data_IF_426312777093
#
_entry.id   IF_426312777093
#
_cell.length_a   1.000
_cell.length_b   1.000
_cell.length_c   1.000
_cell.angle_alpha   90.00
_cell.angle_beta   90.00
_cell.angle_gamma   90.00
#
_symmetry.space_group_name_H-M   'P 1'
#
loop_
_entity.id
_entity.type
_entity.pdbx_description
1 polymer ?
#
# COMPACT_ATOMS: atom_id res chain seq x y z
N UNK A 1 -22.50 1.19 -27.32
CA UNK A 1 -23.14 2.31 -26.90
C UNK A 1 -22.99 3.39 -26.68
N UNK A 2 -22.93 4.69 -26.03
CA UNK A 2 -22.36 5.69 -25.67
C UNK A 2 -22.66 5.84 -24.48
N UNK A 3 -21.48 5.33 -23.25
CA UNK A 3 -22.02 5.84 -21.70
C UNK A 3 -20.92 6.36 -21.14
N UNK A 4 -21.47 7.80 -20.34
CA UNK A 4 -21.02 8.64 -19.49
C UNK A 4 -21.39 8.72 -18.18
N UNK A 5 -20.27 8.64 -17.44
CA UNK A 5 -20.60 8.93 -16.40
C UNK A 5 -19.82 9.91 -15.61
N UNK A 6 -20.28 10.50 -14.53
CA UNK A 6 -19.89 11.35 -13.28
C UNK A 6 -19.77 10.79 -11.82
N UNK A 7 -18.61 10.06 -11.72
CA UNK A 7 -18.05 9.86 -10.32
C UNK A 7 -17.89 10.67 -9.48
N UNK A 8 -18.57 11.15 -8.07
CA UNK A 8 -17.65 11.52 -6.87
C UNK A 8 -17.70 10.29 -6.02
N UNK A 9 -16.30 10.60 -5.69
CA UNK A 9 -15.64 9.77 -4.73
C UNK A 9 -15.50 11.01 -3.48
N UNK A 10 -16.32 10.44 -2.23
CA UNK A 10 -15.95 10.88 -1.41
C UNK A 10 -15.50 9.93 -0.06
N UNK A 11 -14.38 10.70 1.18
CA UNK A 11 -14.16 10.45 2.44
C UNK A 11 -14.14 10.93 3.06
N UNK A 12 -14.86 10.22 4.18
CA UNK A 12 -15.12 10.18 5.46
C UNK A 12 -15.40 8.76 6.25
N UNK A 13 -15.93 9.17 7.45
CA UNK A 13 -16.53 7.62 8.44
C UNK A 13 -18.00 7.47 8.17
N UNK A 14 -18.75 6.84 8.16
CA UNK A 14 -20.12 6.46 8.38
C UNK A 14 -20.23 5.94 9.34
N UNK A 15 -21.14 6.39 10.74
CA UNK A 15 -21.50 6.04 11.56
C UNK A 15 -22.80 6.40 12.12
N UNK A 16 -23.34 5.00 12.18
CA UNK A 16 -25.12 5.82 13.22
C UNK A 16 -25.96 6.47 11.96
N UNK A 17 -25.81 6.31 10.45
CA UNK A 17 -26.55 7.09 9.58
C UNK A 17 -25.93 8.38 9.37
N UNK A 18 -24.96 8.88 9.88
CA UNK A 18 -24.00 9.76 9.74
C UNK A 18 -22.52 10.06 8.72
N UNK A 19 -23.14 10.20 7.77
CA UNK A 19 -21.37 10.63 7.22
C UNK A 19 -20.63 11.91 7.62
N UNK A 20 -19.36 11.82 8.24
CA UNK A 20 -18.61 12.69 8.73
C UNK A 20 -17.56 12.64 7.80
N UNK A 21 -17.32 13.84 6.62
CA UNK A 21 -15.97 13.75 5.78
C UNK A 21 -14.77 14.06 6.40
N UNK A 22 -13.43 13.07 6.08
CA UNK A 22 -12.31 13.80 6.60
C UNK A 22 -11.18 14.20 5.41
N UNK A 23 -10.80 15.00 5.84
CA UNK A 23 -9.53 15.46 4.44
C UNK A 23 -8.50 14.58 4.36
N UNK A 24 -8.25 13.50 3.49
CA UNK A 24 -6.73 12.89 3.28
C UNK A 24 -5.37 13.83 3.09
N UNK A 25 -4.73 13.69 3.89
CA UNK A 25 -3.27 14.79 3.04
C UNK A 25 -3.03 14.54 1.60
N UNK A 26 -2.79 12.81 1.50
CA UNK A 26 -2.62 12.75 0.09
C UNK A 26 -3.59 11.59 -0.46
N UNK A 27 -3.91 11.38 -1.72
CA UNK A 27 -4.65 9.94 -2.21
C UNK A 27 -4.33 10.26 -3.59
N UNK A 28 -4.28 9.04 -4.49
CA UNK A 28 -3.54 8.92 -5.65
C UNK A 28 -4.79 7.58 -6.57
N UNK A 29 -4.97 7.75 -7.65
CA UNK A 29 -5.84 6.78 -8.34
C UNK A 29 -5.13 6.50 -9.86
N UNK A 30 -4.95 5.05 -9.86
CA UNK A 30 -4.71 4.65 -11.16
C UNK A 30 -6.16 4.73 -12.50
N UNK A 31 -6.08 5.29 -13.23
CA UNK A 31 -7.17 5.01 -14.29
C UNK A 31 -6.22 4.11 -15.57
N UNK A 32 -6.93 3.03 -15.68
CA UNK A 32 -6.48 1.76 -16.54
C UNK A 32 -7.40 1.92 -17.53
N UNK A 33 -6.66 1.36 -18.60
CA UNK A 33 -7.37 0.65 -19.92
C UNK A 33 -7.90 1.86 -20.94
N UNK A 34 -6.67 2.87 -21.08
CA UNK A 34 -7.61 3.92 -21.91
C UNK A 34 -7.09 3.23 -23.42
N UNK A 35 -8.41 2.90 -24.50
CA UNK A 35 -8.02 2.88 -25.89
C UNK A 35 -9.45 3.47 -26.62
N UNK A 36 -9.05 2.84 -27.80
CA UNK A 36 -9.60 3.21 -29.06
C UNK A 36 -10.43 2.40 -29.80
N UNK A 37 -10.60 0.91 -28.96
CA UNK A 37 -10.96 0.21 -30.16
C UNK A 37 -10.80 -0.19 -31.36
N UNK A 38 -11.45 -0.51 -32.25
CA UNK A 38 -10.65 -0.68 -33.54
C UNK A 38 -11.08 0.39 -34.43
N UNK A 39 -12.11 1.74 -34.33
CA UNK A 39 -12.39 2.93 -34.87
C UNK A 39 -11.70 3.99 -33.74
N UNK A 40 -11.13 5.21 -33.97
CA UNK A 40 -10.47 6.17 -33.28
C UNK A 40 -11.43 7.31 -33.26
N UNK A 41 -12.86 7.26 -33.62
CA UNK A 41 -14.02 8.07 -33.61
C UNK A 41 -14.68 7.70 -31.80
N UNK A 42 -14.23 6.88 -30.77
CA UNK A 42 -14.98 5.86 -29.73
C UNK A 42 -13.54 5.49 -28.81
N UNK A 43 -12.73 6.60 -28.64
CA UNK A 43 -11.83 6.63 -27.79
C UNK A 43 -12.27 6.64 -25.93
N UNK A 44 -11.45 5.81 -25.10
CA UNK A 44 -11.97 6.09 -23.94
C UNK A 44 -11.09 7.26 -23.27
N UNK A 45 -12.22 8.01 -22.73
CA UNK A 45 -11.64 9.52 -22.23
C UNK A 45 -12.11 9.64 -20.66
N UNK A 46 -11.24 10.54 -19.62
CA UNK A 46 -11.37 10.71 -18.32
C UNK A 46 -11.36 12.46 -18.02
N UNK A 47 -12.31 13.45 -17.66
CA UNK A 47 -12.02 14.57 -16.94
C UNK A 47 -11.62 14.56 -15.70
N UNK A 48 -10.71 15.05 -15.44
CA UNK A 48 -10.82 15.68 -13.94
C UNK A 48 -10.54 17.05 -13.91
N UNK A 49 -11.05 17.64 -12.85
CA UNK A 49 -10.98 19.23 -12.80
C UNK A 49 -10.38 19.98 -11.33
N UNK A 50 -9.79 18.51 -10.32
CA UNK A 50 -9.51 18.74 -8.93
C UNK A 50 -8.54 18.17 -8.49
N UNK A 51 -7.93 17.32 -9.59
CA UNK A 51 -6.34 16.82 -8.98
C UNK A 51 -5.41 17.72 -9.36
N UNK A 52 -4.43 17.66 -7.68
CA UNK A 52 -3.31 18.42 -7.72
C UNK A 52 -2.11 18.18 -8.22
N UNK A 53 -2.04 16.99 -8.88
CA UNK A 53 -0.72 16.55 -10.14
C UNK A 53 -1.22 15.60 -10.92
N UNK A 54 -0.35 14.97 -11.94
CA UNK A 54 -0.91 14.16 -13.00
C UNK A 54 0.25 13.22 -13.22
N UNK A 55 0.38 12.54 -13.62
CA UNK A 55 0.89 11.15 -14.86
C UNK A 55 0.56 10.32 -15.80
N UNK A 56 0.88 10.79 -17.11
CA UNK A 56 0.84 9.77 -18.01
C UNK A 56 1.85 8.63 -18.50
N UNK A 57 0.97 7.54 -19.08
CA UNK A 57 2.04 6.85 -20.05
C UNK A 57 2.10 7.77 -20.86
N UNK A 58 2.90 7.02 -22.31
CA UNK A 58 3.45 7.93 -23.57
C UNK A 58 2.60 7.85 -24.37
N UNK A 59 0.98 7.14 -24.06
CA UNK A 59 0.27 6.81 -25.28
C UNK A 59 -0.66 7.20 -24.96
N UNK A 60 -0.76 7.56 -23.76
CA UNK A 60 -2.35 8.86 -23.03
C UNK A 60 -2.20 10.59 -23.82
N UNK A 61 -2.55 10.75 -25.35
CA UNK A 61 -2.58 12.22 -24.74
C UNK A 61 -3.57 12.39 -23.73
N UNK A 62 -2.58 13.89 -23.54
CA UNK A 62 -3.31 14.78 -22.08
C UNK A 62 -3.53 16.33 -22.74
N UNK A 63 -4.77 16.53 -22.49
CA UNK A 63 -4.42 18.27 -22.75
C UNK A 63 -5.21 19.24 -21.63
N UNK A 64 -4.97 19.97 -21.53
CA UNK A 64 -5.32 20.62 -19.84
C UNK A 64 -5.49 22.36 -20.67
N UNK A 65 -6.43 22.40 -20.28
CA UNK A 65 -7.01 24.06 -19.97
C UNK A 65 -6.89 25.23 -19.14
N UNK A 66 -5.86 24.12 -17.69
CA UNK A 66 -6.09 24.83 -16.59
C UNK A 66 -6.89 25.21 -15.71
N UNK A 67 -7.94 24.78 -15.92
CA UNK A 67 -8.96 24.29 -14.82
C UNK A 67 -9.87 23.05 -15.36
N UNK A 68 -9.51 22.12 -16.41
CA UNK A 68 -10.00 20.99 -17.03
C UNK A 68 -8.91 20.37 -17.64
N UNK A 69 -8.77 19.39 -17.03
CA UNK A 69 -7.72 18.49 -17.80
C UNK A 69 -8.11 16.91 -18.48
N UNK A 70 -8.41 16.52 -19.25
CA UNK A 70 -8.66 15.14 -20.07
C UNK A 70 -7.59 14.46 -20.52
N UNK A 71 -7.85 13.32 -20.35
CA UNK A 71 -6.93 12.13 -20.68
C UNK A 71 -7.68 11.05 -21.24
N UNK A 72 -7.27 11.20 -22.54
CA UNK A 72 -7.77 9.77 -23.77
C UNK A 72 -6.79 9.64 -24.83
N UNK A 73 -7.23 8.48 -24.99
CA UNK A 73 -5.73 7.18 -25.49
C UNK A 73 -6.56 7.86 -26.99
N UNK A 74 -5.75 7.35 -27.93
CA UNK A 74 -5.81 7.68 -29.75
C UNK A 74 -5.15 6.46 -30.08
N UNK A 75 -4.11 5.40 -29.54
CA UNK A 75 -3.92 4.50 -29.94
C UNK A 75 -5.13 3.35 -30.30
N UNK A 76 -5.50 2.53 -31.39
CA UNK A 76 -6.59 1.27 -32.00
C UNK A 76 -5.84 0.06 -31.27
N UNK A 77 -6.30 -0.39 -29.82
CA UNK A 77 -5.90 -1.60 -29.58
C UNK A 77 -6.91 -2.06 -29.79
N UNK A 78 -6.99 -3.60 -29.66
CA UNK A 78 -8.33 -4.50 -29.15
C UNK A 78 -8.14 -4.81 -27.93
N UNK A 79 -8.89 -5.90 -27.49
CA UNK A 79 -8.84 -6.07 -26.14
C UNK A 79 -7.61 -6.75 -25.23
N UNK A 80 -6.69 -7.01 -26.12
CA UNK A 80 -5.46 -7.96 -25.75
C UNK A 80 -4.41 -7.18 -24.77
N UNK A 81 -4.51 -6.40 -24.37
CA UNK A 81 -3.54 -5.72 -23.63
C UNK A 81 -4.17 -5.25 -22.18
N UNK A 82 -5.84 -5.33 -22.35
CA UNK A 82 -6.84 -5.29 -20.61
C UNK A 82 -5.51 -5.77 -19.58
N UNK A 83 -5.64 -4.84 -18.42
CA UNK A 83 -5.34 -5.46 -16.88
C UNK A 83 -5.64 -6.03 -16.61
N UNK A 84 -5.60 -7.17 -16.00
CA UNK A 84 -5.67 -8.45 -14.89
C UNK A 84 -5.57 -8.19 -13.50
N UNK A 85 -4.53 -7.32 -13.15
CA UNK A 85 -3.72 -7.25 -12.37
C UNK A 85 -3.60 -5.71 -12.04
N UNK A 86 -3.28 -5.07 -10.63
CA UNK A 86 -3.04 -3.93 -10.12
C UNK A 86 -1.31 -3.70 -10.81
N UNK A 87 -0.71 -4.75 -10.38
CA UNK A 87 1.01 -4.23 -11.12
C UNK A 87 0.83 -4.53 -12.68
N UNK A 88 0.62 -3.47 -13.43
CA UNK A 88 0.83 -3.25 -14.85
C UNK A 88 2.08 -3.45 -15.83
N UNK A 89 2.35 -3.88 -16.70
CA UNK A 89 3.37 -4.61 -17.66
C UNK A 89 3.63 -2.67 -17.80
N UNK A 90 4.95 -2.78 -18.62
CA UNK A 90 5.54 -1.48 -19.31
C UNK A 90 4.08 -1.20 -20.72
N UNK A 91 3.58 -1.86 -21.48
CA UNK A 91 2.75 -1.93 -22.35
C UNK A 91 1.15 -1.11 -21.64
N UNK A 92 1.10 -1.78 -20.54
CA UNK A 92 -0.51 -1.25 -19.96
C UNK A 92 -0.27 -0.23 -19.22
N UNK A 93 1.23 0.01 -18.40
CA UNK A 93 1.78 1.55 -17.91
C UNK A 93 1.51 2.47 -19.45
N UNK A 94 2.17 2.27 -20.62
CA UNK A 94 1.68 3.78 -21.28
C UNK A 94 0.69 3.84 -21.82
N UNK A 95 -0.65 2.99 -21.48
CA UNK A 95 -1.63 3.06 -21.60
C UNK A 95 -2.90 3.75 -20.43
N UNK A 96 -1.93 3.87 -19.39
CA UNK A 96 -2.57 4.12 -18.27
C UNK A 96 -2.07 5.63 -17.83
N UNK A 97 -3.20 6.54 -16.83
CA UNK A 97 -2.65 7.83 -16.28
C UNK A 97 -2.77 7.74 -14.58
N UNK A 98 -2.18 8.50 -13.82
CA UNK A 98 -1.98 8.70 -12.60
C UNK A 98 -2.60 10.14 -12.07
N UNK A 99 -3.45 9.89 -11.23
CA UNK A 99 -4.10 11.14 -10.75
C UNK A 99 -3.95 11.38 -9.30
N UNK A 100 -3.20 12.70 -9.09
CA UNK A 100 -2.88 12.82 -7.15
C UNK A 100 -3.82 13.71 -6.85
N UNK A 101 -4.44 13.50 -5.75
CA UNK A 101 -4.79 14.70 -4.62
C UNK A 101 -4.89 14.67 -3.49
N UNK A 102 -4.42 16.12 -3.16
CA UNK A 102 -3.96 16.75 -1.84
C UNK A 102 -5.07 17.25 -1.34
N UNK A 103 -4.93 17.17 0.35
CA UNK A 103 -5.48 17.78 0.85
C UNK A 103 -7.34 17.93 0.51
N UNK A 104 -8.00 16.81 0.20
CA UNK A 104 -9.04 17.03 -0.44
C UNK A 104 -9.93 15.74 0.53
N UNK A 105 -10.84 15.55 0.72
CA UNK A 105 -11.88 15.01 1.57
C UNK A 105 -13.12 14.44 -0.07
N UNK A 106 -12.71 14.76 -1.14
CA UNK A 106 -13.80 13.96 -2.67
C UNK A 106 -12.92 14.86 -3.66
N UNK A 107 -13.07 13.71 -4.49
CA UNK A 107 -12.76 14.24 -5.85
C UNK A 107 -13.54 14.02 -6.94
N UNK A 108 -13.86 14.24 -8.17
CA UNK A 108 -14.67 13.94 -8.98
C UNK A 108 -13.84 13.38 -10.79
N UNK A 109 -14.12 12.34 -11.24
CA UNK A 109 -13.95 11.90 -12.61
C UNK A 109 -15.24 12.01 -13.41
N UNK A 110 -15.09 12.35 -14.91
CA UNK A 110 -16.17 12.48 -15.41
C UNK A 110 -15.82 11.31 -16.53
N UNK A 111 -16.21 10.40 -16.90
CA UNK A 111 -15.55 9.24 -17.18
C UNK A 111 -16.46 8.96 -18.46
N UNK A 112 -16.02 9.05 -19.96
CA UNK A 112 -16.35 8.53 -21.32
C UNK A 112 -16.44 7.34 -21.76
N UNK A 113 -17.38 6.86 -22.16
CA UNK A 113 -16.90 5.27 -22.94
C UNK A 113 -17.83 5.26 -24.25
N UNK A 114 -17.09 5.44 -25.53
CA UNK A 114 -17.82 5.28 -26.35
C UNK A 114 -17.55 4.18 -27.47
N UNK A 115 -17.67 2.78 -26.54
CA UNK A 115 -17.68 1.91 -27.53
C UNK A 115 -19.17 0.93 -28.44
N UNK A 116 -18.56 0.36 -29.54
CA UNK A 116 -20.37 -0.20 -29.40
C UNK A 116 -20.61 -1.01 -28.92
N UNK A 117 -19.58 -2.12 -28.35
CA UNK A 117 -19.66 -2.66 -27.09
C UNK A 117 -19.07 -2.43 -25.74
N UNK A 118 -19.96 -3.08 -24.42
CA UNK A 118 -19.83 -2.69 -23.11
C UNK A 118 -18.36 -2.85 -22.84
N UNK A 119 -17.66 -1.54 -22.09
CA UNK A 119 -16.51 -1.60 -21.74
C UNK A 119 -16.05 -0.97 -20.56
N UNK A 120 -14.88 -1.30 -20.10
CA UNK A 120 -15.04 -0.69 -18.64
C UNK A 120 -13.72 0.25 -18.22
N UNK A 121 -13.63 1.46 -17.78
CA UNK A 121 -12.28 2.03 -17.68
C UNK A 121 -11.94 1.71 -15.83
N UNK A 122 -11.03 0.30 -15.52
CA UNK A 122 -10.62 0.44 -14.62
C UNK A 122 -9.95 1.13 -14.17
N UNK A 123 -10.54 1.13 -12.51
CA UNK A 123 -9.78 2.16 -11.69
C UNK A 123 -8.93 1.09 -10.32
N UNK A 124 -7.91 1.64 -10.44
CA UNK A 124 -7.20 0.90 -8.61
C UNK A 124 -7.14 1.80 -7.43
N UNK A 125 -7.38 2.05 -6.57
CA UNK A 125 -7.26 2.75 -5.72
C UNK A 125 -5.78 2.47 -4.67
N UNK A 126 -5.21 1.29 -5.04
CA UNK A 126 -4.36 0.93 -4.42
C UNK A 126 -2.89 1.12 -5.61
N UNK A 127 -2.33 2.30 -5.98
CA UNK A 127 -1.29 2.41 -6.56
C UNK A 127 0.12 2.12 -6.39
N UNK A 128 1.02 0.66 -6.78
CA UNK A 128 1.85 0.56 -6.49
C UNK A 128 2.68 0.93 -7.83
N UNK A 129 2.71 2.08 -8.41
CA UNK A 129 3.70 2.58 -9.06
C UNK A 129 4.68 3.33 -8.17
N UNK A 130 6.13 2.48 -8.20
CA UNK A 130 7.05 2.65 -7.92
C UNK A 130 7.70 3.90 -8.84
N UNK A 131 7.49 5.08 -8.64
CA UNK A 131 8.58 6.24 -9.34
C UNK A 131 9.46 6.46 -8.98
N UNK A 132 10.50 7.24 -9.34
CA UNK A 132 11.58 7.74 -9.17
C UNK A 132 11.88 8.49 -7.80
N UNK A 133 12.79 8.04 -6.94
CA UNK A 133 13.11 9.03 -5.25
C UNK A 133 13.74 10.52 -6.43
N UNK A 134 12.78 11.43 -5.87
CA UNK A 134 12.49 12.77 -6.37
C UNK A 134 13.76 13.26 -5.86
N UNK A 135 15.23 13.63 -6.48
CA UNK A 135 16.37 14.21 -6.10
C UNK A 135 16.30 15.15 -5.40
N UNK A 136 16.19 15.32 -4.16
CA UNK A 136 16.35 16.94 -3.80
C UNK A 136 17.32 17.55 -3.74
N UNK A 137 17.88 18.54 -4.21
CA UNK A 137 18.71 19.45 -4.14
C UNK A 137 19.15 19.57 -2.99
N UNK A 138 20.55 19.64 -2.68
CA UNK A 138 21.09 19.59 -1.13
C UNK A 138 20.72 21.08 -0.47
N UNK A 139 20.65 21.64 0.95
CA UNK A 139 19.81 22.87 1.48
C UNK A 139 21.15 23.68 1.47
N UNK A 140 21.17 25.01 0.99
CA UNK A 140 22.11 25.99 1.28
C UNK A 140 22.21 25.93 2.70
N UNK A 141 23.18 26.31 3.16
CA UNK A 141 23.52 26.39 4.98
C UNK A 141 22.85 28.02 5.18
N UNK A 142 22.24 28.16 6.50
CA UNK A 142 21.14 29.36 6.74
C UNK A 142 22.48 30.30 7.64
N UNK A 143 22.18 31.97 7.55
CA UNK A 143 23.23 32.60 8.03
C UNK A 143 22.39 32.60 9.63
N UNK A 144 23.43 32.83 10.41
CA UNK A 144 23.34 33.22 12.48
C UNK A 144 23.11 33.80 12.26
N UNK A 145 21.73 34.25 13.05
CA UNK A 145 21.26 35.08 14.21
C UNK A 145 21.99 35.27 15.69
N UNK A 146 21.76 36.71 15.85
CA UNK A 146 22.39 37.03 17.22
C UNK A 146 21.34 37.18 18.72
N UNK A 147 21.54 36.79 19.73
CA UNK A 147 20.48 36.40 20.94
C UNK A 147 19.81 37.55 21.45
N UNK A 148 18.53 36.83 21.93
CA UNK A 148 18.30 37.73 22.79
C UNK A 148 17.08 36.87 23.46
N UNK A 149 16.54 37.01 25.04
CA UNK A 149 16.19 36.12 25.59
C UNK A 149 14.40 35.98 25.85
N UNK A 150 14.10 34.65 26.58
CA UNK A 150 13.04 34.42 27.11
C UNK A 150 11.92 34.87 27.54
N UNK A 151 10.67 34.95 27.87
CA UNK A 151 10.25 33.94 28.82
C UNK A 151 8.90 32.96 28.19
N UNK A 152 8.47 31.95 28.62
CA UNK A 152 8.34 30.54 27.98
C UNK A 152 6.39 30.61 27.66
N UNK A 153 6.09 29.71 26.76
CA UNK A 153 4.62 28.99 26.49
C UNK A 153 4.81 27.52 25.91
N UNK A 154 3.97 26.85 25.83
CA UNK A 154 4.01 25.71 25.83
C UNK A 154 4.39 24.67 24.36
N UNK A 155 5.25 23.79 24.34
CA UNK A 155 6.45 23.11 23.78
C UNK A 155 4.98 22.47 22.39
N UNK A 156 4.69 22.39 21.33
CA UNK A 156 4.37 21.80 19.82
C UNK A 156 4.94 20.36 20.37
N UNK A 157 4.32 19.20 20.49
CA UNK A 157 4.57 18.03 20.27
C UNK A 157 5.82 17.91 19.01
N UNK A 158 6.60 17.16 19.03
CA UNK A 158 7.28 17.06 17.16
C UNK A 158 6.76 16.04 16.89
N UNK A 159 6.40 16.23 15.64
CA UNK A 159 6.02 14.73 14.66
C UNK A 159 6.74 13.82 14.66
N UNK A 160 6.85 12.59 14.65
CA UNK A 160 7.93 12.02 14.38
C UNK A 160 8.06 11.88 12.93
N UNK A 161 9.43 11.62 12.54
CA UNK A 161 9.92 11.51 11.23
C UNK A 161 10.25 10.38 10.92
N UNK A 162 9.82 9.91 9.97
CA UNK A 162 9.93 8.28 9.37
C UNK A 162 11.39 7.88 10.18
N UNK A 163 11.29 7.22 11.24
CA UNK A 163 12.26 6.66 11.95
C UNK A 163 12.40 5.29 11.40
N UNK A 164 13.55 4.89 10.64
CA UNK A 164 13.66 3.59 10.02
C UNK A 164 13.70 2.86 11.26
N UNK A 165 13.12 1.49 11.42
CA UNK A 165 12.63 1.00 12.85
C UNK A 165 13.85 -0.01 12.80
N UNK A 166 14.95 -0.04 12.61
CA UNK A 166 16.39 -0.75 13.02
C UNK A 166 17.41 0.29 12.54
N UNK A 167 18.77 0.08 13.81
CA UNK A 167 19.57 1.14 13.56
C UNK A 167 20.65 -0.09 13.99
N UNK A 168 21.82 -0.12 13.24
CA UNK A 168 22.86 -1.23 13.30
C UNK A 168 24.20 -0.06 14.39
N UNK A 169 24.13 -0.77 15.71
CA UNK A 169 24.92 0.62 16.98
C UNK A 169 26.14 -0.10 16.86
N UNK A 170 26.72 -1.38 16.07
CA UNK A 170 28.16 -2.04 16.44
C UNK A 170 28.27 -3.33 15.31
N UNK A 171 29.49 -3.83 15.13
CA UNK A 171 29.55 -4.99 14.17
C UNK A 171 28.97 -4.81 12.99
N UNK A 172 28.69 -5.87 11.96
CA UNK A 172 28.58 -6.27 10.86
C UNK A 172 27.29 -6.40 10.03
N UNK A 173 26.60 -6.63 11.25
CA UNK A 173 24.96 -6.72 10.71
C UNK A 173 24.32 -6.15 9.35
N UNK A 174 23.88 -6.58 8.40
CA UNK A 174 23.32 -5.21 7.27
C UNK A 174 21.80 -4.94 7.95
N UNK A 175 21.43 -3.89 7.54
CA UNK A 175 20.02 -3.19 8.16
C UNK A 175 19.53 -2.57 7.14
N UNK A 176 18.10 -2.47 6.89
CA UNK A 176 17.01 -1.34 6.06
C UNK A 176 16.31 -0.44 7.24
N UNK A 177 16.00 -0.09 6.37
CA UNK A 177 14.48 0.69 7.09
C UNK A 177 13.60 -0.32 7.77
N UNK A 178 13.46 -1.35 7.53
CA UNK A 178 12.63 -2.67 7.73
C UNK A 178 12.85 -3.89 7.65
N UNK A 179 14.35 -4.47 7.76
CA UNK A 179 14.46 -5.71 8.13
C UNK A 179 16.49 -5.47 8.08
N UNK A 180 16.87 -6.59 8.72
CA UNK A 180 17.88 -6.94 9.38
C UNK A 180 18.29 -8.38 8.70
N UNK A 181 19.74 -8.46 8.72
CA UNK A 181 20.31 -9.97 8.18
C UNK A 181 21.59 -9.37 8.89
N UNK A 182 22.10 -11.11 9.58
CA UNK A 182 23.46 -11.64 9.91
C UNK A 182 24.34 -10.96 8.58
N UNK A 183 25.71 -11.29 9.73
CA UNK A 183 27.18 -10.40 8.42
C UNK A 183 27.02 -11.89 7.43
N UNK A 184 27.43 -11.00 6.54
CA UNK A 184 27.26 -12.16 4.98
C UNK A 184 25.94 -12.63 4.62
N UNK A 185 24.68 -12.55 4.97
CA UNK A 185 23.59 -13.54 4.38
C UNK A 185 23.59 -12.89 3.32
N UNK A 186 22.70 -13.94 2.16
CA UNK A 186 22.33 -15.15 2.33
C UNK A 186 23.48 -16.63 2.21
N UNK A 187 24.76 -16.08 2.31
CA UNK A 187 26.00 -16.62 2.93
C UNK A 187 26.22 -16.72 4.23
N UNK A 188 27.52 -17.81 4.78
CA UNK A 188 27.27 -18.23 6.07
C UNK A 188 28.13 -17.18 6.39
N UNK A 189 27.82 -16.74 7.91
CA UNK A 189 28.28 -15.90 8.47
C UNK A 189 29.92 -16.45 9.36
N UNK A 190 30.38 -15.25 9.72
CA UNK A 190 32.16 -15.78 10.31
C UNK A 190 31.79 -15.57 11.48
N UNK A 191 33.22 -17.19 11.85
CA UNK A 191 33.24 -16.87 13.02
C UNK A 191 33.53 -16.03 14.02
N UNK A 192 33.34 -16.17 15.45
CA UNK A 192 33.63 -15.09 16.61
C UNK A 192 33.28 -13.82 16.14
N UNK A 193 32.26 -13.72 15.25
CA UNK A 193 31.89 -12.31 14.92
C UNK A 193 30.50 -11.70 16.29
N UNK A 194 30.19 -10.66 15.91
CA UNK A 194 28.97 -10.13 17.13
C UNK A 194 28.70 -8.43 16.68
N UNK A 195 27.16 -8.38 16.44
CA UNK A 195 27.03 -7.11 16.13
C UNK A 195 25.61 -6.59 17.17
N UNK A 196 25.40 -5.62 16.89
CA UNK A 196 24.41 -4.94 17.94
C UNK A 196 23.74 -4.11 17.54
N UNK A 197 22.02 -4.27 17.31
CA UNK A 197 21.01 -3.21 16.48
C UNK A 197 20.07 -2.61 17.78
N UNK A 198 19.77 -1.64 17.31
CA UNK A 198 18.71 -0.84 17.86
C UNK A 198 17.31 -0.73 17.67
N UNK A 199 16.45 -1.12 18.39
CA UNK A 199 15.05 -0.64 17.73
C UNK A 199 14.42 0.89 18.08
N UNK A 200 14.14 1.77 17.08
CA UNK A 200 13.57 2.48 16.91
C UNK A 200 12.26 2.50 17.64
N UNK A 201 11.51 1.86 17.70
CA UNK A 201 10.27 1.42 18.47
C UNK A 201 9.84 -0.02 18.64
N UNK A 202 9.13 -0.57 19.35
CA UNK A 202 8.42 -1.78 19.67
C UNK A 202 7.81 -2.47 18.52
N UNK A 203 8.17 -3.45 18.41
CA UNK A 203 7.66 -4.10 17.06
C UNK A 203 7.95 -5.28 16.89
N UNK A 204 6.68 -5.49 16.28
CA UNK A 204 6.63 -7.44 15.84
C UNK A 204 7.56 -7.82 14.76
N UNK A 205 8.64 -8.97 15.18
CA UNK A 205 9.49 -9.08 14.39
C UNK A 205 8.75 -10.50 13.25
N UNK A 206 8.99 -10.45 12.15
CA UNK A 206 8.57 -11.35 10.65
C UNK A 206 9.93 -11.85 10.34
N UNK A 207 10.46 -12.99 10.86
CA UNK A 207 11.45 -13.86 10.46
C UNK A 207 11.17 -15.13 8.67
N UNK A 208 11.91 -14.54 8.00
CA UNK A 208 12.12 -14.70 7.04
C UNK A 208 13.09 -15.93 6.46
N UNK A 209 14.41 -16.15 7.17
CA UNK A 209 15.25 -17.21 7.46
C UNK A 209 16.10 -17.34 8.37
N UNK A 210 16.20 -17.93 9.05
CA UNK A 210 17.18 -18.39 10.44
C UNK A 210 17.57 -19.67 10.20
N UNK A 211 18.83 -19.88 10.10
CA UNK A 211 19.77 -21.05 9.98
C UNK A 211 21.05 -20.66 10.98
N UNK A 212 21.44 -21.00 12.21
CA UNK A 212 22.59 -20.65 12.75
C UNK A 212 22.41 -22.13 13.40
N UNK A 213 23.88 -22.40 14.43
CA UNK A 213 24.55 -23.46 15.09
C UNK A 213 23.71 -23.06 16.07
N UNK A 214 23.04 -24.61 16.51
CA UNK A 214 22.23 -24.43 17.58
C UNK A 214 22.71 -24.50 18.86
N UNK A 215 22.68 -23.83 20.12
CA UNK A 215 23.25 -22.95 21.61
C UNK A 215 24.44 -22.48 21.92
N UNK A 216 25.12 -22.22 20.64
CA UNK A 216 26.48 -21.67 20.16
C UNK A 216 26.44 -20.24 19.49
N UNK A 217 25.14 -20.15 18.65
CA UNK A 217 25.54 -19.02 17.90
C UNK A 217 24.17 -18.19 18.31
N UNK A 218 24.15 -17.80 18.49
CA UNK A 218 23.17 -16.87 19.70
C UNK A 218 22.30 -15.71 18.85
N UNK A 219 20.79 -15.27 18.41
CA UNK A 219 20.34 -13.56 18.37
C UNK A 219 19.74 -13.31 19.69
N UNK A 220 19.95 -12.82 20.37
CA UNK A 220 19.36 -11.88 21.69
C UNK A 220 18.18 -11.21 21.54
N UNK A 221 16.90 -11.29 21.86
CA UNK A 221 15.84 -10.42 21.71
C UNK A 221 15.37 -9.95 23.00
N UNK A 222 14.98 -9.39 23.33
CA UNK A 222 14.40 -8.85 25.11
C UNK A 222 15.06 -9.78 25.90
N UNK A 223 16.22 -9.92 26.16
CA UNK A 223 16.92 -11.07 26.61
C UNK A 223 16.83 -12.57 26.27
N UNK A 224 16.20 -13.16 25.47
CA UNK A 224 15.92 -14.34 25.19
C UNK A 224 16.70 -14.74 23.86
N UNK A 225 17.88 -15.99 24.33
CA UNK A 225 17.98 -16.70 23.05
C UNK A 225 17.53 -17.92 22.23
N UNK A 226 17.68 -17.40 21.08
CA UNK A 226 17.35 -18.04 19.69
C UNK A 226 18.45 -18.45 18.74
N UNK A 227 18.35 -19.67 18.68
CA UNK A 227 19.62 -20.33 17.62
C UNK A 227 19.07 -21.69 16.63
N UNK A 228 19.82 -21.55 16.07
CA UNK A 228 19.22 -23.54 15.01
C UNK A 228 18.43 -22.89 14.11
N UNK A 229 17.19 -23.58 14.22
CA UNK A 229 16.42 -23.40 13.34
C UNK A 229 15.28 -22.35 13.77
N UNK A 230 14.89 -22.17 15.57
CA UNK A 230 13.95 -21.62 16.09
C UNK A 230 14.12 -19.81 16.30
N UNK A 231 14.05 -19.58 15.12
CA UNK A 231 14.31 -17.74 15.25
C UNK A 231 13.16 -16.85 15.95
N UNK A 232 12.77 -15.79 16.12
CA UNK A 232 11.92 -14.96 16.82
C UNK A 232 11.28 -15.08 16.59
N UNK A 233 9.97 -15.46 15.65
CA UNK A 233 9.05 -15.57 15.20
C UNK A 233 7.75 -14.63 15.67
N UNK A 234 7.35 -13.91 15.16
CA UNK A 234 6.12 -12.49 16.31
C UNK A 234 6.25 -12.68 17.07
N UNK A 235 7.94 -12.03 17.85
CA UNK A 235 8.26 -11.44 18.96
C UNK A 235 8.31 -9.97 18.85
N UNK A 236 7.36 -9.13 19.62
CA UNK A 236 7.70 -8.11 19.63
C UNK A 236 8.69 -7.14 20.32
N UNK A 237 10.06 -6.81 19.36
CA UNK A 237 11.38 -6.71 20.38
C UNK A 237 11.22 -5.31 20.39
N UNK A 238 12.02 -4.94 21.63
CA UNK A 238 11.72 -3.51 22.26
C UNK A 238 13.39 -3.50 22.76
N UNK A 239 14.11 -2.25 21.99
CA UNK A 239 14.91 -2.11 22.73
C UNK A 239 16.59 -2.55 21.99
N UNK A 240 17.31 -3.36 22.21
CA UNK A 240 18.84 -3.89 21.76
C UNK A 240 18.34 -5.17 21.37
N UNK A 241 18.69 -5.70 20.43
CA UNK A 241 18.87 -6.93 19.72
C UNK A 241 21.16 -7.10 19.50
N UNK A 242 21.00 -8.11 20.00
CA UNK A 242 22.10 -8.71 19.48
C UNK A 242 22.92 -10.13 19.02
N UNK A 243 23.61 -10.28 18.45
CA UNK A 243 24.57 -11.38 17.56
C UNK A 243 25.52 -11.53 18.38
N UNK A 244 25.74 -12.72 18.27
CA UNK A 244 26.95 -13.25 18.74
C UNK A 244 27.49 -14.90 18.12
N UNK A 245 28.44 -15.20 17.18
CA UNK A 245 28.79 -16.55 16.85
C UNK A 245 30.29 -16.98 17.73
N UNK A 246 30.30 -18.51 17.78
CA UNK A 246 31.50 -18.52 18.16
C UNK A 246 32.12 -19.08 16.92
N UNK A 247 33.31 -20.00 17.86
CA UNK A 247 34.95 -20.39 16.93
C UNK A 247 34.37 -21.28 15.38
N UNK A 248 33.27 -22.32 15.19
CA UNK A 248 32.69 -22.55 14.44
C UNK A 248 31.19 -22.92 13.99
N UNK A 249 30.94 -24.32 13.14
CA UNK A 249 29.86 -24.51 13.04
C UNK A 249 28.64 -23.54 12.04
N UNK A 250 29.48 -22.39 11.53
CA UNK A 250 28.72 -21.87 11.30
C UNK A 250 27.49 -21.56 9.67
N UNK A 251 26.04 -21.50 9.88
CA UNK A 251 25.11 -21.42 8.63
C UNK A 251 24.79 -20.12 7.87
N UNK A 252 23.93 -20.29 7.30
CA UNK A 252 23.76 -18.91 6.41
C UNK A 252 23.05 -17.85 7.22
N UNK A 253 22.92 -18.13 8.13
CA UNK A 253 22.70 -17.20 9.34
C UNK A 253 20.92 -16.38 9.67
N UNK A 254 21.06 -15.90 9.16
CA UNK A 254 19.30 -14.52 9.68
C UNK A 254 18.75 -13.80 8.67
N UNK A 255 17.33 -14.13 8.29
CA UNK A 255 16.97 -12.45 7.83
C UNK A 255 16.01 -12.22 8.50
N UNK A 256 15.58 -11.16 9.03
CA UNK A 256 14.29 -10.64 10.07
C UNK A 256 14.05 -9.66 9.98
N UNK A 257 12.48 -8.90 9.19
CA UNK A 257 11.89 -7.94 9.19
C UNK A 257 11.00 -7.43 10.30
N UNK A 258 10.31 -6.38 10.64
CA UNK A 258 9.22 -5.85 11.16
C UNK A 258 8.41 -6.15 10.14
N UNK A 259 6.57 -6.70 11.30
CA UNK A 259 5.70 -7.24 10.26
C UNK A 259 5.15 -5.21 10.31
N UNK A 260 4.58 -4.58 9.09
CA UNK A 260 3.78 -3.61 9.54
C UNK A 260 2.54 -3.88 10.67
N UNK A 261 2.68 -2.48 11.32
CA UNK A 261 1.70 -3.00 12.56
C UNK A 261 0.65 -3.61 12.32
N UNK A 262 0.24 -4.89 12.93
CA UNK A 262 -0.81 -4.92 13.02
C UNK A 262 -1.56 -4.60 14.32
N UNK A 263 -3.06 -3.90 13.95
CA UNK A 263 -3.65 -2.89 14.39
C UNK A 263 -3.84 -3.61 15.64
N UNK A 264 -3.55 -2.94 16.66
CA UNK A 264 -4.13 -3.56 18.40
C UNK A 264 -5.59 -4.74 18.37
N UNK A 265 -5.29 -5.80 19.04
CA UNK A 265 -6.40 -6.18 19.09
C UNK A 265 -7.34 -5.85 19.58
N UNK A 266 -8.50 -5.34 18.87
CA UNK A 266 -9.97 -5.22 19.12
C UNK A 266 -10.24 -5.89 20.12
N UNK A 267 -11.09 -5.10 20.78
CA UNK A 267 -11.66 -5.89 22.22
C UNK A 267 -13.00 -6.84 21.31
N UNK A 268 -13.01 -7.78 22.73
CA UNK A 268 -14.14 -8.95 21.76
C UNK A 268 -15.50 -8.39 21.79
N UNK A 269 -15.55 -9.17 20.40
CA UNK A 269 -16.81 -8.72 19.18
C UNK A 269 -17.78 -8.59 20.24
N UNK A 270 -18.29 -7.33 20.64
CA UNK A 270 -19.82 -7.38 20.69
C UNK A 270 -20.75 -7.86 19.76
N UNK A 271 -21.83 -8.64 20.33
CA UNK A 271 -22.34 -9.71 19.31
C UNK A 271 -23.07 -9.03 18.26
N UNK A 272 -22.67 -9.53 16.66
CA UNK A 272 -22.99 -8.67 15.62
C UNK A 272 -24.38 -8.51 15.27
N UNK A 273 -24.42 -7.01 15.24
CA UNK A 273 -26.03 -6.72 14.66
C UNK A 273 -26.16 -8.14 13.52
N UNK A 274 -27.58 -8.26 13.49
CA UNK A 274 -27.96 -9.22 12.91
C UNK A 274 -27.42 -8.51 11.17
N UNK A 275 -27.39 -9.00 10.35
CA UNK A 275 -27.06 -8.59 9.24
C UNK A 275 -28.37 -8.52 8.59
N UNK A 276 -28.21 -7.24 8.62
CA UNK A 276 -29.60 -6.75 7.20
C UNK A 276 -29.34 -6.63 5.99
N UNK A 277 -28.87 -7.49 6.09
CA UNK A 277 -28.32 -8.39 4.34
C UNK A 277 -29.27 -10.01 4.60
N UNK A 278 -30.08 -10.01 3.72
CA UNK A 278 -31.14 -11.30 3.23
C UNK A 278 -31.55 -11.84 2.23
N UNK A 279 -30.79 -12.80 1.62
CA UNK A 279 -31.15 -13.66 0.78
C UNK A 279 -32.52 -14.08 0.62
N UNK A 280 -33.34 -13.89 -0.28
CA UNK A 280 -34.74 -13.74 0.33
C UNK A 280 -35.03 -14.70 -0.99
N UNK A 281 -34.57 -14.78 -1.82
CA UNK A 281 -34.86 -16.26 -2.95
C UNK A 281 -33.19 -16.23 -3.89
N UNK A 282 -33.18 -17.64 -4.45
CA UNK A 282 -32.23 -18.01 -5.50
C UNK A 282 -30.53 -18.37 -4.54
N UNK A 283 -29.31 -18.15 -4.94
CA UNK A 283 -27.94 -19.01 -4.75
C UNK A 283 -26.80 -17.96 -4.70
N UNK A 284 -27.00 -16.84 -3.93
CA UNK A 284 -26.28 -15.55 -3.56
C UNK A 284 -25.88 -15.68 -1.91
N UNK A 285 -24.34 -15.73 -2.16
CA UNK A 285 -23.44 -16.17 -0.44
C UNK A 285 -23.32 -15.02 0.04
N UNK A 286 -23.71 -14.83 1.64
CA UNK A 286 -23.79 -13.61 2.25
C UNK A 286 -21.71 -13.67 2.74
N UNK A 287 -21.28 -13.10 2.97
CA UNK A 287 -20.03 -13.10 3.50
C UNK A 287 -19.99 -11.70 4.13
N UNK A 288 -20.07 -11.74 5.46
CA UNK A 288 -20.45 -10.45 6.37
C UNK A 288 -21.43 -9.19 6.31
N UNK A 289 -21.53 -8.30 6.15
CA UNK A 289 -22.27 -7.36 5.27
C UNK A 289 -22.28 -7.13 3.57
N UNK A 290 -21.50 -8.28 2.98
CA UNK A 290 -21.40 -8.02 1.75
C UNK A 290 -22.09 -9.65 0.96
N UNK A 291 -22.88 -9.33 -0.24
CA UNK A 291 -23.37 -10.50 -0.69
C UNK A 291 -22.98 -10.60 -2.00
N UNK A 292 -22.74 -11.83 -2.47
CA UNK A 292 -21.62 -12.65 -3.93
C UNK A 292 -22.74 -13.25 -4.50
N UNK A 293 -22.62 -13.18 -5.63
CA UNK A 293 -22.92 -13.78 -6.99
C UNK A 293 -22.54 -15.39 -6.70
N UNK A 294 -23.25 -15.51 -7.29
CA UNK A 294 -23.27 -17.55 -6.97
C UNK A 294 -22.12 -18.03 -7.33
N UNK A 295 -21.23 -19.22 -6.90
CA UNK A 295 -19.70 -19.35 -7.04
C UNK A 295 -18.80 -18.60 -7.04
N UNK A 296 -18.68 -17.29 -6.52
CA UNK A 296 -17.85 -16.42 -6.40
C UNK A 296 -16.66 -17.19 -5.41
N UNK A 297 -15.18 -16.58 -5.88
CA UNK A 297 -14.93 -15.86 -7.03
C UNK A 297 -14.86 -16.36 -8.13
N UNK A 298 -15.66 -17.54 -8.50
CA UNK A 298 -15.05 -18.74 -10.02
C UNK A 298 -16.43 -17.90 -10.39
N UNK A 299 -16.83 -18.37 -12.03
CA UNK A 299 -17.81 -17.95 -12.61
C UNK A 299 -19.18 -18.20 -12.01
N UNK A 300 -20.39 -17.55 -12.24
CA UNK A 300 -21.55 -17.76 -12.41
C UNK A 300 -22.24 -18.94 -13.31
N UNK A 301 -23.24 -19.75 -13.55
CA UNK A 301 -23.86 -20.35 -14.17
C UNK A 301 -25.01 -19.74 -14.93
N UNK A 302 -25.47 -20.47 -15.72
CA UNK A 302 -26.52 -19.60 -16.91
C UNK A 302 -27.90 -19.77 -16.24
N UNK A 303 -28.71 -18.42 -16.55
CA UNK A 303 -30.09 -18.67 -15.60
C UNK A 303 -30.22 -18.18 -14.18
N UNK A 304 -28.77 -18.41 -13.43
CA UNK A 304 -28.85 -18.06 -11.79
C UNK A 304 -29.34 -16.47 -11.81
N UNK A 305 -29.71 -16.11 -10.39
CA UNK A 305 -30.15 -15.31 -9.89
C UNK A 305 -30.59 -15.43 -8.62
N UNK A 306 -30.69 -13.83 -7.72
CA UNK A 306 -31.06 -14.27 -6.33
C UNK A 306 -31.95 -12.74 -5.89
N UNK A 307 -32.66 -12.89 -5.20
CA UNK A 307 -33.14 -11.55 -4.62
C UNK A 307 -32.77 -11.58 -3.45
N UNK A 308 -32.10 -9.96 -3.09
CA UNK A 308 -31.64 -9.46 -1.93
C UNK A 308 -32.21 -8.42 -1.03
N UNK A 309 -32.76 -8.50 0.28
CA UNK A 309 -33.01 -7.85 0.84
C UNK A 309 -32.80 -7.05 1.70
N UNK A 310 -33.03 -6.26 2.16
CA UNK A 310 -32.52 -5.04 3.35
C UNK A 310 -33.04 -5.13 4.60
N UNK A 311 -33.55 -5.85 5.60
CA UNK A 311 -34.26 -5.19 6.92
C UNK A 311 -33.46 -4.28 7.40
N UNK A 312 -34.07 -3.35 8.29
CA UNK A 312 -34.01 -2.14 8.84
C UNK A 312 -34.11 -2.02 9.89
#
# INVERSE_FOLDING_TARGET
>A
GEAEARLRFNVGVYEDGVWTPFTLPSLAVTLMDFDCGKSAGACEKVISTDHSRYEGGESVTITSDGATTVFSDNHKSGGENNPDSVILDEEQMSISAGLYFEDRNNFTLEMFNFARWPRTILLAGITNLQWEAISTPAPTPLPTPSPTLAPTQPTPSPSPSPTCAFDVISGDCGATCSCITSPNYPENYGPDGSCAIEMASPSTLQVNDFSTEAIWDTLVVNGNNYSGSSGPVGVTADGQISWSSDGAGQDKGWSICVGLPTAAPTPPPTPSPTSHIVVVDGQCDIVGDCVQSPNYPSNYGSYQACTISFRG
#
